data_IF_967199801049
#
_entry.id   IF_967199801049
#
_cell.length_a   1.000
_cell.length_b   1.000
_cell.length_c   1.000
_cell.angle_alpha   90.00
_cell.angle_beta   90.00
_cell.angle_gamma   90.00
#
_symmetry.space_group_name_H-M   'P 1'
#
loop_
_entity.id
_entity.type
_entity.pdbx_description
1 polymer ?
#
# COMPACT_ATOMS: atom_id res chain seq x y z
N UNK A 1 -0.19 0.22 -3.75
CA UNK A 1 -1.71 0.02 -4.24
C UNK A 1 -1.88 -0.79 -3.04
N UNK A 2 -2.99 -1.14 -3.10
CA UNK A 2 -3.98 -2.14 -3.03
C UNK A 2 -3.67 -2.77 -1.97
N UNK A 3 -2.94 -3.08 -2.38
CA UNK A 3 -2.27 -4.21 -1.03
C UNK A 3 -2.21 -3.64 0.47
N UNK A 4 -2.41 -1.98 0.61
CA UNK A 4 -2.90 -1.45 1.93
C UNK A 4 -4.55 -2.09 2.17
N UNK A 5 -5.47 -2.01 2.00
CA UNK A 5 -6.46 -2.58 1.96
C UNK A 5 -6.49 -3.93 3.07
N UNK A 6 -6.25 -5.18 2.17
CA UNK A 6 -5.80 -6.45 2.46
C UNK A 6 -4.80 -6.76 3.93
N UNK A 7 -4.16 -5.46 3.73
CA UNK A 7 -2.95 -5.83 5.14
C UNK A 7 -4.30 -4.93 6.18
N UNK A 8 -4.81 -3.65 5.67
CA UNK A 8 -5.64 -3.40 6.82
C UNK A 8 -6.78 -4.64 7.57
N UNK A 9 -7.14 -5.39 7.05
CA UNK A 9 -7.98 -6.08 7.01
C UNK A 9 -7.76 -7.31 7.37
N UNK A 10 -6.73 -8.14 7.21
CA UNK A 10 -5.64 -8.75 7.93
C UNK A 10 -5.21 -8.83 9.04
N UNK A 11 -5.49 -6.97 10.00
CA UNK A 11 -5.13 -7.04 11.13
C UNK A 11 -6.47 -7.15 11.90
N UNK A 12 -7.61 -7.18 12.13
CA UNK A 12 -9.01 -7.54 12.02
C UNK A 12 -8.83 -8.56 13.14
N UNK A 13 -9.09 -8.67 14.57
CA UNK A 13 -8.62 -9.72 15.44
C UNK A 13 -7.31 -10.30 15.38
N UNK A 14 -6.53 -9.50 14.82
CA UNK A 14 -5.18 -9.83 14.98
C UNK A 14 -3.89 -9.50 15.17
N UNK A 15 -4.32 -8.16 16.35
CA UNK A 15 -3.41 -7.29 16.55
C UNK A 15 -2.83 -7.76 17.84
N UNK A 16 -1.61 -7.20 18.36
CA UNK A 16 -1.49 -7.57 19.49
C UNK A 16 -2.35 -7.45 20.40
N UNK A 17 -2.94 -6.58 20.98
CA UNK A 17 -3.91 -5.84 22.06
C UNK A 17 -5.17 -7.04 21.91
N UNK A 18 -5.71 -7.39 20.82
CA UNK A 18 -7.01 -8.11 20.80
C UNK A 18 -6.51 -9.62 21.02
N UNK A 19 -5.47 -10.12 20.45
CA UNK A 19 -4.73 -11.60 20.86
C UNK A 19 -4.43 -11.61 22.41
N UNK A 20 -4.01 -10.59 23.05
CA UNK A 20 -3.75 -10.47 24.25
C UNK A 20 -4.89 -10.66 25.36
N UNK A 21 -6.26 -10.16 24.78
CA UNK A 21 -7.15 -10.34 25.42
C UNK A 21 -8.14 -11.56 25.45
N UNK A 22 -7.41 -12.28 24.37
CA UNK A 22 -8.25 -13.85 24.05
C UNK A 22 -7.04 -14.86 25.07
N UNK A 23 -6.20 -14.53 25.28
CA UNK A 23 -5.01 -15.05 26.18
C UNK A 23 -3.74 -15.48 25.18
N UNK A 24 -3.57 -15.21 23.97
CA UNK A 24 -2.90 -15.75 22.79
C UNK A 24 -1.59 -15.15 22.76
N UNK A 25 -0.47 -15.99 22.23
CA UNK A 25 0.89 -14.38 22.27
C UNK A 25 0.87 -14.19 20.78
N UNK A 26 1.72 -13.27 20.77
CA UNK A 26 2.14 -12.68 18.99
C UNK A 26 0.52 -11.83 18.65
N UNK A 27 0.99 -11.02 17.44
CA UNK A 27 -0.01 -10.48 16.96
C UNK A 27 0.83 -9.40 16.10
N UNK A 28 -0.06 -8.80 15.26
CA UNK A 28 0.17 -7.78 14.29
C UNK A 28 0.20 -6.36 15.19
N UNK A 29 1.88 -5.97 15.65
CA UNK A 29 2.70 -5.05 15.94
C UNK A 29 2.63 -3.61 15.49
N UNK A 30 2.57 -3.85 14.55
CA UNK A 30 2.70 -2.63 13.27
C UNK A 30 2.53 -2.69 12.31
N UNK A 31 1.87 -1.79 10.95
CA UNK A 31 1.80 -1.85 10.05
C UNK A 31 2.47 -0.96 8.48
N UNK A 32 3.15 -0.86 8.23
CA UNK A 32 4.06 -0.02 7.03
C UNK A 32 3.13 -0.15 5.64
N UNK A 33 2.69 0.68 5.36
CA UNK A 33 1.86 0.95 3.86
C UNK A 33 3.10 1.80 2.81
N UNK A 34 3.29 1.29 1.79
CA UNK A 34 4.33 1.91 1.16
C UNK A 34 2.91 2.38 -0.66
N UNK A 35 3.19 3.30 -0.76
CA UNK A 35 2.41 3.88 -1.66
C UNK A 35 0.92 3.25 -2.16
N UNK A 36 0.24 2.96 -0.94
CA UNK A 36 -1.06 1.98 -0.77
C UNK A 36 -2.08 2.78 -0.06
N UNK A 37 -3.22 2.19 -0.58
CA UNK A 37 -4.37 2.42 0.12
C UNK A 37 -4.55 2.19 1.65
N UNK A 38 -4.76 3.15 2.40
CA UNK A 38 -4.33 3.46 3.63
C UNK A 38 -6.02 4.08 4.24
N UNK A 39 -7.58 3.70 3.86
CA UNK A 39 -8.27 4.12 3.85
C UNK A 39 -8.97 4.49 5.35
N UNK A 40 -9.43 6.34 5.41
CA UNK A 40 -9.55 6.44 6.69
C UNK A 40 -10.90 6.15 7.59
N UNK A 41 -11.82 5.47 6.47
CA UNK A 41 -13.22 5.11 7.24
C UNK A 41 -13.77 3.79 6.21
N UNK A 42 -14.36 2.95 6.83
CA UNK A 42 -14.73 1.89 6.37
C UNK A 42 -16.31 1.75 5.18
N UNK A 43 -16.66 0.96 4.81
CA UNK A 43 -17.39 1.09 3.48
C UNK A 43 -17.32 1.46 2.09
N UNK A 44 -16.06 2.65 2.12
CA UNK A 44 -15.48 3.01 0.76
C UNK A 44 -14.95 1.50 -0.15
N UNK A 45 -15.64 1.46 -1.40
CA UNK A 45 -14.92 0.18 -2.23
C UNK A 45 -13.46 1.25 -3.02
N UNK A 46 -12.44 0.40 -3.67
CA UNK A 46 -11.14 1.46 -4.06
C UNK A 46 -11.99 1.82 -5.24
N UNK A 47 -12.94 1.22 -6.06
CA UNK A 47 -13.25 1.50 -7.47
C UNK A 47 -13.82 3.23 -7.32
N UNK A 48 -14.73 3.44 -5.71
CA UNK A 48 -15.24 4.31 -5.19
C UNK A 48 -14.15 5.79 -5.02
N UNK A 49 -12.99 4.89 -4.21
CA UNK A 49 -12.32 5.94 -4.18
C UNK A 49 -11.66 6.31 -4.87
N UNK A 50 -11.35 6.43 -5.68
CA UNK A 50 -10.70 6.55 -7.16
C UNK A 50 -11.55 7.23 -8.41
N UNK A 51 -12.78 7.55 -7.82
CA UNK A 51 -13.60 8.73 -8.40
C UNK A 51 -14.71 7.44 -9.26
N UNK A 52 -15.27 6.13 -8.73
CA UNK A 52 -16.31 5.72 -9.15
C UNK A 52 -16.19 4.71 -10.90
N UNK A 53 -15.13 5.00 -11.57
CA UNK A 53 -14.03 4.46 -12.77
C UNK A 53 -13.12 3.74 -12.45
N UNK A 54 -12.28 2.87 -13.44
CA UNK A 54 -11.19 2.25 -13.58
C UNK A 54 -10.22 3.36 -14.07
N UNK A 55 -8.93 3.21 -13.70
CA UNK A 55 -8.00 4.45 -14.01
C UNK A 55 -7.58 4.18 -15.80
N UNK A 56 -7.40 4.92 -16.62
CA UNK A 56 -7.02 4.28 -17.78
C UNK A 56 -6.11 4.08 -18.28
N UNK A 57 -5.31 3.20 -17.41
CA UNK A 57 -4.64 2.29 -17.23
C UNK A 57 -5.01 0.60 -16.72
N UNK A 58 -6.51 0.40 -16.79
CA UNK A 58 -6.82 -0.80 -16.19
C UNK A 58 -8.03 -1.06 -17.13
N UNK A 59 -7.59 -1.83 -17.72
CA UNK A 59 -8.55 -2.90 -18.68
C UNK A 59 -9.70 -3.88 -17.90
N UNK A 60 -10.61 -2.96 -17.97
CA UNK A 60 -11.81 -4.24 -17.22
C UNK A 60 -12.15 -4.99 -18.16
N UNK A 61 -12.01 -6.35 -18.12
CA UNK A 61 -12.73 -6.98 -18.45
C UNK A 61 -13.78 -8.42 -18.08
N UNK A 62 -14.62 -7.88 -17.30
CA UNK A 62 -15.80 -8.55 -16.93
C UNK A 62 -15.17 -8.56 -15.29
N UNK A 63 -15.13 -10.02 -14.97
CA UNK A 63 -14.68 -10.04 -13.24
C UNK A 63 -13.34 -9.98 -12.83
N UNK A 64 -12.42 -9.46 -14.04
CA UNK A 64 -10.63 -9.05 -14.46
C UNK A 64 -10.64 -7.82 -14.73
N UNK A 65 -9.36 -7.32 -14.46
CA UNK A 65 -9.04 -6.16 -14.85
C UNK A 65 -7.68 -6.45 -14.91
N UNK A 66 -7.01 -6.25 -16.29
CA UNK A 66 -5.55 -6.37 -17.37
C UNK A 66 -5.21 -4.77 -17.19
N UNK A 67 -3.86 -4.80 -17.30
CA UNK A 67 -2.86 -4.03 -17.37
C UNK A 67 -3.27 -3.23 -18.83
N UNK A 68 -3.59 -1.79 -18.75
CA UNK A 68 -3.78 -1.34 -19.99
C UNK A 68 -2.79 0.03 -20.72
N UNK A 69 -2.86 0.79 -21.79
CA UNK A 69 -2.34 2.15 -22.38
C UNK A 69 -2.22 2.64 -21.11
N UNK A 70 -0.50 3.26 -20.67
CA UNK A 70 -0.10 3.69 -20.22
C UNK A 70 0.30 3.03 -18.20
N UNK A 71 -0.25 1.76 -18.29
CA UNK A 71 0.21 1.23 -16.78
C UNK A 71 1.54 1.13 -16.80
N UNK A 72 2.67 0.85 -18.02
CA UNK A 72 3.95 1.00 -17.46
C UNK A 72 4.55 2.29 -17.05
N UNK A 73 3.58 3.88 -17.12
CA UNK A 73 3.96 5.28 -16.68
C UNK A 73 3.75 4.96 -15.37
N UNK A 74 2.40 4.37 -15.11
CA UNK A 74 1.81 4.76 -14.18
C UNK A 74 2.46 3.75 -12.77
N UNK A 75 3.25 2.64 -13.43
CA UNK A 75 3.63 1.87 -11.81
C UNK A 75 5.01 1.82 -11.97
N UNK A 76 5.75 1.83 -12.80
CA UNK A 76 6.65 1.46 -13.15
C UNK A 76 7.52 3.06 -13.88
N UNK A 77 7.45 4.33 -13.71
CA UNK A 77 8.46 5.41 -14.27
C UNK A 77 9.27 5.79 -14.43
N UNK A 78 9.56 5.41 -12.70
CA UNK A 78 11.52 5.36 -12.28
C UNK A 78 12.08 3.87 -12.69
N UNK A 79 11.42 3.07 -13.12
CA UNK A 79 11.76 1.54 -13.59
C UNK A 79 13.03 2.40 -14.86
N UNK A 80 14.01 1.18 -14.91
CA UNK A 80 14.66 1.09 -16.43
C UNK A 80 13.67 1.09 -17.35
N UNK A 81 13.87 0.97 -18.63
CA UNK A 81 12.74 0.50 -19.82
C UNK A 81 12.75 -1.42 -19.57
N UNK A 82 13.75 -1.76 -19.80
CA UNK A 82 14.11 -3.33 -19.39
C UNK A 82 12.88 -3.89 -17.90
N UNK A 83 13.25 -3.36 -16.89
CA UNK A 83 12.90 -3.75 -15.79
C UNK A 83 11.46 -3.66 -15.74
N UNK A 84 11.13 -2.11 -16.62
CA UNK A 84 9.29 -1.74 -16.69
C UNK A 84 8.32 -2.64 -17.25
N UNK A 85 9.58 -3.39 -19.00
CA UNK A 85 8.92 -3.79 -20.19
C UNK A 85 8.91 -5.38 -19.14
N UNK A 86 9.73 -6.20 -18.57
CA UNK A 86 9.86 -6.68 -18.06
C UNK A 86 8.13 -7.40 -17.03
N UNK A 87 8.18 -5.91 -16.16
CA UNK A 87 7.24 -6.23 -15.21
C UNK A 87 5.29 -6.18 -15.47
N UNK A 88 5.76 -5.25 -16.84
CA UNK A 88 4.46 -5.15 -17.60
C UNK A 88 4.43 -6.53 -17.97
N UNK A 89 5.04 -6.88 -18.49
CA UNK A 89 4.48 -8.71 -19.24
C UNK A 89 4.44 -9.14 -18.55
N UNK A 90 5.12 -9.54 -17.01
CA UNK A 90 4.97 -10.24 -16.13
C UNK A 90 3.80 -9.77 -15.03
N UNK A 91 2.84 -9.16 -15.22
CA UNK A 91 1.72 -8.17 -14.99
C UNK A 91 0.24 -9.34 -14.66
N UNK A 92 0.03 -9.87 -14.33
CA UNK A 92 -1.35 -10.76 -13.88
C UNK A 92 -2.51 -9.79 -14.25
N UNK A 93 -3.81 -10.68 -14.44
CA UNK A 93 -4.78 -10.19 -13.94
C UNK A 93 -5.33 -10.05 -12.66
N UNK A 94 -5.97 -8.90 -12.01
CA UNK A 94 -6.18 -8.65 -10.94
C UNK A 94 -8.11 -8.78 -10.82
N UNK A 95 -8.93 -9.59 -9.57
CA UNK A 95 -10.26 -9.52 -9.93
C UNK A 95 -10.78 -8.21 -9.72
N UNK A 96 -11.72 -7.65 -10.71
CA UNK A 96 -12.24 -6.84 -10.36
C UNK A 96 -13.05 -6.79 -8.47
N UNK A 97 -13.27 -7.56 -8.19
CA UNK A 97 -13.95 -7.46 -6.77
C UNK A 97 -13.20 -7.21 -5.95
N UNK A 98 -11.90 -7.14 -5.89
CA UNK A 98 -10.56 -6.53 -4.82
C UNK A 98 -10.75 -4.80 -5.74
N UNK A 99 -11.36 -4.05 -6.55
CA UNK A 99 -11.46 -2.72 -6.34
C UNK A 99 -13.05 -2.33 -6.27
N UNK A 100 -14.46 -3.45 -6.72
CA UNK A 100 -15.83 -3.26 -5.92
C UNK A 100 -16.29 -3.07 -4.65
N UNK A 101 -15.64 -4.36 -4.14
CA UNK A 101 -15.91 -4.57 -3.13
C UNK A 101 -15.75 -3.33 -1.83
N UNK A 102 -16.44 -3.18 -1.12
CA UNK A 102 -16.57 -2.18 0.01
C UNK A 102 -15.59 -2.72 1.31
N UNK A 103 -14.81 -1.51 1.80
CA UNK A 103 -13.91 -2.46 2.80
C UNK A 103 -14.62 -2.35 3.97
N UNK A 104 -14.84 -3.41 5.27
CA UNK A 104 -15.52 -3.81 6.72
C UNK A 104 -14.35 -3.02 7.52
N UNK A 105 -13.37 -3.81 6.91
CA UNK A 105 -12.19 -3.02 8.38
C UNK A 105 -11.23 -2.30 7.62
N UNK A 106 -10.63 -1.10 7.81
CA UNK A 106 -9.80 -0.18 7.26
C UNK A 106 -8.74 0.28 8.45
N UNK A 107 -7.69 1.43 7.59
CA UNK A 107 -6.40 1.56 7.96
C UNK A 107 -7.04 1.95 9.64
N UNK A 108 -7.87 3.43 9.43
CA UNK A 108 -8.51 3.65 10.56
C UNK A 108 -8.87 2.90 12.06
N UNK A 109 -9.04 1.67 11.73
CA UNK A 109 -9.79 0.47 12.52
C UNK A 109 -8.32 -0.21 13.05
N UNK A 110 -7.55 0.28 12.47
CA UNK A 110 -6.33 -0.71 12.55
C UNK A 110 -5.47 0.32 14.85
N UNK A 111 -5.30 -0.29 15.60
CA UNK A 111 -5.30 0.48 16.54
C UNK A 111 -3.14 0.57 16.81
N UNK A 112 -3.14 -0.91 16.33
CA UNK A 112 -1.21 -0.59 16.21
C UNK A 112 -0.61 0.31 15.36
N UNK A 113 0.51 0.54 15.62
CA UNK A 113 0.89 2.10 14.99
C UNK A 113 1.48 1.41 13.93
N UNK A 114 1.41 2.37 12.87
CA UNK A 114 1.71 2.55 11.29
C UNK A 114 2.24 3.48 11.15
N UNK A 115 3.39 3.37 9.71
CA UNK A 115 4.17 4.28 9.30
C UNK A 115 3.37 4.27 7.54
N UNK A 116 3.43 5.36 7.28
CA UNK A 116 3.26 5.43 5.70
C UNK A 116 4.46 5.86 4.97
N UNK A 117 5.31 5.05 3.98
CA UNK A 117 6.05 5.63 2.59
C UNK A 117 5.24 6.14 1.93
N UNK A 118 5.76 7.43 1.61
CA UNK A 118 4.82 8.95 0.06
C UNK A 118 5.84 8.89 -0.57
N UNK A 119 5.58 8.10 -1.59
CA UNK A 119 5.98 8.12 -3.19
C UNK A 119 6.20 9.34 -3.74
N UNK A 120 6.75 10.28 -4.23
CA UNK A 120 6.59 11.75 -4.64
C UNK A 120 5.88 11.57 -5.79
N UNK A 121 6.69 10.85 -6.69
CA UNK A 121 6.75 11.09 -8.28
C UNK A 121 5.68 9.75 -8.61
N UNK A 122 4.98 9.46 -7.77
CA UNK A 122 4.06 8.17 -7.73
C UNK A 122 2.58 8.80 -8.90
N UNK A 123 2.57 8.23 -10.13
CA UNK A 123 1.65 8.62 -10.92
C UNK A 123 0.22 7.79 -11.40
N UNK A 124 0.68 6.25 -10.44
CA UNK A 124 -0.97 5.54 -10.07
C UNK A 124 -1.63 6.00 -8.88
N UNK A 125 -0.72 6.46 -7.70
CA UNK A 125 -1.78 7.05 -6.66
C UNK A 125 -0.65 8.58 -6.23
N UNK A 126 -1.51 9.08 -6.67
CA UNK A 126 -1.14 10.89 -6.78
C UNK A 126 -0.47 10.99 -5.35
N UNK A 127 0.07 11.96 -5.15
CA UNK A 127 0.80 12.86 -4.19
C UNK A 127 -0.24 13.00 -3.08
N UNK A 128 -1.46 14.08 -3.80
CA UNK A 128 -2.26 14.83 -2.79
C UNK A 128 -3.30 13.92 -2.17
N UNK A 129 -3.47 12.32 -3.01
CA UNK A 129 -4.30 11.80 -2.75
C UNK A 129 -3.79 10.55 -0.96
N UNK A 130 -2.11 10.46 -1.53
CA UNK A 130 -1.63 10.27 -0.35
C UNK A 130 -1.40 10.87 0.48
N UNK A 131 -1.19 11.87 0.64
CA UNK A 131 -1.55 12.73 1.30
C UNK A 131 -2.75 12.92 2.21
N UNK A 132 -3.96 13.38 1.61
CA UNK A 132 -5.28 13.35 1.89
C UNK A 132 -5.66 11.89 3.07
N UNK A 133 -5.50 10.90 2.40
CA UNK A 133 -5.45 9.79 3.74
C UNK A 133 -4.24 9.78 4.79
N UNK A 134 -3.29 10.12 4.80
CA UNK A 134 -2.35 10.08 5.73
C UNK A 134 -3.17 11.88 6.79
N UNK A 135 -3.63 12.60 6.24
CA UNK A 135 -3.92 13.35 7.07
C UNK A 135 -5.40 13.23 7.64
N UNK A 136 -6.08 12.20 6.93
CA UNK A 136 -7.70 11.82 7.50
C UNK A 136 -7.42 10.75 8.62
N UNK A 137 -6.29 9.90 8.60
CA UNK A 137 -6.20 8.90 9.61
C UNK A 137 -5.20 9.62 10.97
N UNK A 138 -4.41 11.00 10.81
CA UNK A 138 -3.88 11.53 11.84
C UNK A 138 -2.95 10.69 12.33
N UNK A 139 -2.53 9.97 13.03
CA UNK A 139 -2.01 8.80 13.89
C UNK A 139 -1.29 7.73 13.06
N UNK A 140 -0.01 8.48 12.00
CA UNK A 140 0.49 7.97 10.98
C UNK A 140 2.33 8.46 11.22
N UNK A 141 2.97 7.60 11.23
CA UNK A 141 4.54 8.05 10.88
C UNK A 141 4.38 8.25 9.72
N UNK A 142 5.02 9.12 9.14
CA UNK A 142 5.30 9.86 7.13
C UNK A 142 6.60 9.41 7.09
N UNK A 143 6.62 9.13 6.04
CA UNK A 143 8.26 8.58 5.53
C UNK A 143 8.20 9.11 3.93
N UNK A 144 8.61 10.24 3.75
CA UNK A 144 9.09 10.77 1.96
C UNK A 144 10.04 9.97 1.57
N UNK A 145 9.79 9.73 0.18
CA UNK A 145 10.71 9.57 -0.76
C UNK A 145 10.51 9.78 -1.90
N UNK A 146 11.83 10.15 -2.84
CA UNK A 146 11.05 10.53 -4.37
C UNK A 146 11.35 9.28 -4.90
N UNK A 147 10.36 8.57 -5.42
CA UNK A 147 10.15 7.30 -6.06
C UNK A 147 8.50 7.36 -6.49
N UNK A 148 8.72 6.52 -7.68
CA UNK A 148 7.21 5.83 -8.64
C UNK A 148 6.19 5.25 -7.69
N UNK A 149 5.67 4.53 -8.25
CA UNK A 149 4.54 3.69 -7.09
C UNK A 149 5.01 2.44 -6.77
N UNK A 150 6.27 1.84 -7.31
CA UNK A 150 7.19 0.54 -6.76
C UNK A 150 8.40 0.83 -5.94
N UNK A 151 7.76 1.73 -4.93
CA UNK A 151 8.98 2.14 -4.25
C UNK A 151 10.22 1.17 -4.04
N UNK A 152 10.00 -0.48 -3.76
CA UNK A 152 10.74 -1.80 -3.28
C UNK A 152 11.38 -2.15 -4.56
N UNK A 153 11.19 -1.43 -5.67
CA UNK A 153 12.25 -1.69 -6.85
C UNK A 153 12.99 -0.76 -7.17
N UNK A 154 13.17 0.14 -6.34
CA UNK A 154 14.31 1.30 -6.57
C UNK A 154 14.97 0.87 -5.62
N UNK A 155 16.33 0.84 -6.34
CA UNK A 155 17.64 -0.11 -5.49
C UNK A 155 18.29 0.76 -4.27
N UNK A 156 18.32 2.59 -4.74
CA UNK A 156 18.52 3.02 -4.00
C UNK A 156 17.83 3.33 -2.22
N UNK A 157 16.65 3.16 -2.83
CA UNK A 157 15.19 3.06 -1.54
C UNK A 157 15.03 2.46 -0.88
N UNK A 158 15.32 0.76 -1.60
CA UNK A 158 15.38 -0.62 -0.84
C UNK A 158 15.98 -0.43 0.69
N UNK A 159 17.33 0.22 0.80
CA UNK A 159 17.80 0.08 2.17
C UNK A 159 16.92 0.88 3.69
N UNK A 160 16.42 2.21 2.86
CA UNK A 160 15.59 3.26 3.52
C UNK A 160 14.33 2.24 3.89
N UNK A 161 13.70 1.85 2.98
CA UNK A 161 12.29 0.69 3.03
C UNK A 161 12.74 -0.23 4.08
N UNK A 162 13.86 -0.42 4.20
CA UNK A 162 14.05 -1.77 5.06
C UNK A 162 14.54 -1.31 6.33
N UNK A 163 15.27 -0.14 6.82
CA UNK A 163 15.57 0.57 7.81
C UNK A 163 13.95 0.83 8.85
N UNK A 164 12.72 0.81 7.85
CA UNK A 164 11.47 1.58 8.65
C UNK A 164 10.93 0.20 9.06
N UNK A 165 11.11 -0.62 8.31
CA UNK A 165 10.41 -2.05 8.61
C UNK A 165 11.07 -2.71 9.49
N UNK A 166 12.49 -2.47 9.65
CA UNK A 166 13.16 -2.69 11.09
C UNK A 166 12.96 -2.16 12.31
N UNK A 167 12.83 -0.75 11.70
CA UNK A 167 12.54 0.13 13.11
C UNK A 167 10.80 -0.28 13.61
N UNK A 168 9.76 -0.54 12.98
CA UNK A 168 8.39 -0.57 13.39
C UNK A 168 9.05 -2.32 13.68
N UNK A 169 9.65 -3.23 13.54
CA UNK A 169 9.58 -4.56 14.07
C UNK A 169 10.65 -3.87 15.33
N UNK A 170 11.02 -3.07 15.68
CA UNK A 170 11.51 -2.79 17.12
C UNK A 170 13.10 -3.81 17.23
N UNK A 171 13.68 -4.18 15.54
CA UNK A 171 15.22 -3.88 15.22
C UNK A 171 16.18 -3.24 15.68
N UNK A 172 16.01 -2.33 16.76
CA UNK A 172 17.02 -1.46 17.35
C UNK A 172 18.54 -2.26 17.76
N UNK A 173 19.16 -2.02 16.48
CA UNK A 173 20.53 -2.55 16.21
C UNK A 173 21.06 -3.75 15.33
N UNK A 174 21.62 -3.90 14.08
CA UNK A 174 22.46 -4.53 13.66
C UNK A 174 23.17 -3.99 12.46
N UNK A 175 23.28 -1.97 12.40
CA UNK A 175 23.50 -1.72 11.17
C UNK A 175 25.08 -1.09 12.18
N UNK A 176 25.58 -1.54 13.09
CA UNK A 176 27.07 -1.66 13.44
C UNK A 176 27.75 -3.21 13.80
N UNK A 177 28.25 -3.58 12.47
CA UNK A 177 29.24 -4.50 12.01
C UNK A 177 30.37 -4.23 11.05
#
# INVERSE_FOLDING_TARGET
SYGGIPASAAAEGYQVHERRERGLPGGIKYIVYLAAFAFPARDPSLLIAIGGAYAPFMNNKGDVIALGEGARDALFNDCDTETADQLVAGAVYQSTASFETPTTFAAADVAVSKTYVVCEDDHALPLDAQLAMITALGNVTVIRVHSGHCVQLNKELVPKSLDVIEAAAGYEGLAKA
#
